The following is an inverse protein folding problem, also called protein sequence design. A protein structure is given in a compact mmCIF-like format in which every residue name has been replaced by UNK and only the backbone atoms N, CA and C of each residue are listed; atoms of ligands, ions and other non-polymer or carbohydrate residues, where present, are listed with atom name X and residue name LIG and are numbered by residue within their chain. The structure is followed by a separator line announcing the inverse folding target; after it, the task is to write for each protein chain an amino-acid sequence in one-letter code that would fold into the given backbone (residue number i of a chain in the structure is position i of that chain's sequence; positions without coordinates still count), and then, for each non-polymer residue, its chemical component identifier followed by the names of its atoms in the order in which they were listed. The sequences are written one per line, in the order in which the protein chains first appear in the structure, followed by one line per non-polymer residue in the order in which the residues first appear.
data_IF_963523252064
#
_entry.id   IF_963523252064
#
_cell.length_a   1.000
_cell.length_b   1.000
_cell.length_c   1.000
_cell.angle_alpha   90.00
_cell.angle_beta   90.00
_cell.angle_gamma   90.00
#
_symmetry.space_group_name_H-M   'P 1'
#
loop_
_entity.id
_entity.type
_entity.pdbx_description
1 polymer ?
#
# COMPACT_ATOMS: atom_id res chain seq x y z
N UNK A 1 18.01 6.91 -4.33
CA UNK A 1 18.16 5.81 -5.03
C UNK A 1 17.05 4.80 -5.75
N UNK A 2 15.96 4.85 -5.16
CA UNK A 2 15.13 3.45 -5.92
C UNK A 2 14.71 4.54 -7.00
N UNK A 3 14.18 5.83 -7.48
CA UNK A 3 13.44 6.11 -8.54
C UNK A 3 13.79 6.01 -9.71
N UNK A 4 14.91 5.39 -9.95
CA UNK A 4 15.81 5.03 -11.15
C UNK A 4 15.77 3.44 -11.30
N UNK A 5 14.55 2.98 -10.68
CA UNK A 5 15.28 1.41 -10.73
C UNK A 5 14.02 0.19 -10.89
N UNK A 6 12.50 1.03 -10.84
CA UNK A 6 11.72 0.19 -10.81
C UNK A 6 9.86 0.76 -11.16
N UNK A 7 10.09 1.86 -12.09
CA UNK A 7 8.91 2.71 -13.05
C UNK A 7 9.85 3.54 -13.93
N UNK A 8 9.97 3.54 -14.50
CA UNK A 8 10.86 4.30 -16.11
C UNK A 8 9.66 4.51 -17.11
N UNK A 9 9.54 6.06 -17.33
CA UNK A 9 8.92 6.18 -18.58
C UNK A 9 10.35 6.36 -19.56
N UNK A 10 10.07 6.34 -20.41
CA UNK A 10 10.99 6.93 -21.76
C UNK A 10 10.10 6.94 -22.67
N UNK A 11 10.27 8.59 -22.70
CA UNK A 11 9.32 9.55 -23.74
C UNK A 11 10.24 9.36 -24.99
N UNK A 12 10.09 9.19 -26.28
CA UNK A 12 10.90 9.35 -27.26
C UNK A 12 10.84 11.23 -27.42
N UNK A 13 12.22 11.66 -27.99
CA UNK A 13 12.12 13.22 -28.29
C UNK A 13 11.04 13.63 -29.41
N UNK A 14 10.89 14.75 -28.97
CA UNK A 14 9.85 15.21 -30.05
C UNK A 14 10.61 15.50 -31.13
N UNK A 15 9.67 15.23 -32.59
CA UNK A 15 10.42 14.94 -33.69
C UNK A 15 11.33 14.19 -34.02
N UNK A 16 11.84 13.35 -33.20
CA UNK A 16 13.03 12.21 -32.90
C UNK A 16 12.83 11.34 -33.93
N UNK A 17 13.96 10.07 -34.40
CA UNK A 17 13.74 9.20 -35.21
C UNK A 17 12.42 8.41 -35.08
N UNK A 18 12.61 8.13 -33.74
CA UNK A 18 11.69 7.14 -33.12
C UNK A 18 10.12 7.38 -33.03
N UNK A 19 10.01 8.57 -32.43
CA UNK A 19 8.32 9.30 -33.00
C UNK A 19 7.93 9.33 -34.10
N UNK A 20 8.93 9.71 -35.24
CA UNK A 20 8.40 9.56 -36.67
C UNK A 20 7.82 7.79 -37.32
N UNK A 21 9.00 7.21 -37.13
CA UNK A 21 8.94 5.69 -36.47
C UNK A 21 8.11 5.40 -36.18
N UNK A 22 7.15 5.94 -34.88
CA UNK A 22 5.98 5.55 -34.56
C UNK A 22 5.58 5.35 -32.92
N UNK A 23 7.25 4.96 -32.14
CA UNK A 23 7.08 4.72 -31.13
C UNK A 23 7.23 6.41 -30.41
N UNK A 24 6.25 6.15 -29.60
CA UNK A 24 5.76 7.15 -28.45
C UNK A 24 5.98 7.30 -27.22
N UNK A 25 5.77 6.25 -26.80
CA UNK A 25 7.05 5.53 -24.53
C UNK A 25 7.54 4.35 -25.01
N UNK A 26 8.09 3.87 -23.58
CA UNK A 26 8.39 2.90 -23.35
C UNK A 26 8.37 2.93 -21.90
N UNK A 27 7.06 2.27 -21.44
CA UNK A 27 7.28 1.81 -19.90
C UNK A 27 7.95 0.41 -18.93
N UNK A 28 8.38 0.65 -18.32
CA UNK A 28 9.33 -0.52 -17.57
C UNK A 28 8.66 -0.80 -15.97
N UNK A 29 8.01 -1.57 -15.57
CA UNK A 29 7.27 -1.64 -14.23
C UNK A 29 7.72 -2.65 -13.65
N UNK A 30 8.19 -2.45 -12.22
CA UNK A 30 8.66 -3.59 -11.06
C UNK A 30 7.60 -4.35 -11.05
N UNK A 31 7.31 -5.72 -10.72
CA UNK A 31 6.13 -6.18 -10.76
C UNK A 31 6.29 -7.28 -9.47
N UNK A 32 6.07 -6.29 -8.10
CA UNK A 32 6.15 -6.18 -6.68
C UNK A 32 4.63 -6.34 -6.20
N UNK A 33 3.87 -6.36 -6.66
CA UNK A 33 1.95 -6.71 -6.60
C UNK A 33 2.18 -8.42 -7.06
N UNK A 34 2.62 -8.48 -8.30
CA UNK A 34 2.30 -9.57 -8.98
C UNK A 34 1.99 -10.90 -7.90
N UNK A 35 3.11 -11.45 -6.01
CA UNK A 35 3.10 -12.11 -5.70
C UNK A 35 1.52 -12.12 -5.04
N UNK A 36 0.61 -10.40 -4.73
CA UNK A 36 -0.61 -10.62 -3.98
C UNK A 36 -1.36 -10.86 -4.87
N UNK A 37 -1.19 -10.77 -6.07
CA UNK A 37 -2.34 -10.15 -7.57
C UNK A 37 -3.30 -11.61 -6.93
N UNK A 38 -4.35 -11.91 -6.77
CA UNK A 38 -5.34 -12.90 -7.56
C UNK A 38 -6.33 -12.14 -7.95
N UNK A 39 -6.64 -12.31 -9.56
CA UNK A 39 -7.50 -12.35 -10.37
C UNK A 39 -8.14 -10.12 -9.39
N UNK A 40 -7.19 -9.49 -9.47
CA UNK A 40 -7.17 -7.91 -9.00
C UNK A 40 -7.72 -7.98 -7.50
N UNK A 41 -7.97 -9.28 -6.80
CA UNK A 41 -7.91 -9.25 -4.90
C UNK A 41 -6.27 -9.62 -4.30
N UNK A 42 -6.02 -8.06 -3.61
CA UNK A 42 -5.16 -8.11 -3.31
C UNK A 42 -4.96 -8.89 -1.68
N UNK A 43 -4.02 -9.72 -1.22
CA UNK A 43 -3.98 -9.79 0.22
C UNK A 43 -3.63 -8.78 1.23
N UNK A 44 -4.70 -8.37 2.32
CA UNK A 44 -4.18 -7.69 2.78
C UNK A 44 -4.70 -6.17 2.66
N UNK A 45 -5.26 -5.71 1.61
CA UNK A 45 -5.79 -4.34 1.09
C UNK A 45 -7.27 -4.11 1.42
N UNK A 46 -8.18 -4.70 1.12
CA UNK A 46 -9.42 -4.99 1.86
C UNK A 46 -9.41 -3.53 3.03
N UNK A 47 -10.65 -2.80 2.27
CA UNK A 47 -10.88 -1.47 4.04
C UNK A 47 -11.51 -2.04 4.71
N UNK A 48 -12.06 -2.88 4.86
CA UNK A 48 -13.23 -4.02 5.87
C UNK A 48 -12.37 -4.32 6.88
N UNK A 49 -11.50 -4.66 6.44
CA UNK A 49 -10.19 -4.88 7.99
C UNK A 49 -10.20 -4.00 8.67
N UNK A 50 -10.18 -2.74 8.95
CA UNK A 50 -9.86 -1.66 9.84
C UNK A 50 -11.25 -2.12 10.49
N UNK A 51 -12.73 -2.68 10.52
CA UNK A 51 -13.39 -3.22 11.46
C UNK A 51 -13.03 -3.62 12.30
N UNK A 52 -12.15 -4.45 12.36
CA UNK A 52 -11.34 -5.43 13.55
C UNK A 52 -10.81 -4.43 14.40
N UNK A 53 -10.67 -3.55 14.21
CA UNK A 53 -9.79 -1.96 14.98
C UNK A 53 -11.47 -1.53 16.02
N UNK A 54 -12.52 -1.43 15.63
CA UNK A 54 -13.64 -1.31 16.16
C UNK A 54 -13.89 -1.99 17.67
N UNK A 55 -14.85 -1.30 18.40
CA UNK A 55 -14.99 -2.07 19.80
C UNK A 55 -15.91 -2.77 18.63
N UNK A 56 -16.37 -4.34 19.37
CA UNK A 56 -17.30 -5.07 19.23
C UNK A 56 -18.58 -4.70 19.94
N UNK A 57 -18.46 -4.24 21.08
CA UNK A 57 -20.11 -3.80 21.76
C UNK A 57 -20.83 -3.00 21.19
N UNK A 58 -20.05 -1.77 20.43
CA UNK A 58 -20.55 -0.68 19.69
C UNK A 58 -20.64 -1.20 18.13
N UNK A 59 -19.88 -2.26 17.25
CA UNK A 59 -20.68 -2.66 16.37
C UNK A 59 -21.77 -3.20 16.44
N UNK A 60 -22.20 -3.87 17.82
CA UNK A 60 -23.55 -4.76 17.91
C UNK A 60 -24.65 -3.87 18.53
N UNK A 61 -24.21 -2.68 18.73
CA UNK A 61 -24.79 -1.38 19.13
C UNK A 61 -25.44 -0.55 17.39
N UNK A 62 -24.70 -0.48 16.50
CA UNK A 62 -24.57 -0.14 15.34
C UNK A 62 -26.10 -0.90 14.26
N UNK A 63 -25.61 -2.44 14.57
CA UNK A 63 -26.16 -3.23 13.81
C UNK A 63 -27.65 -3.42 14.35
N UNK A 64 -28.11 -3.44 15.79
CA UNK A 64 -29.25 -3.47 16.30
C UNK A 64 -29.83 -1.83 16.05
N UNK A 65 -29.49 -0.86 15.58
CA UNK A 65 -29.92 0.58 15.42
C UNK A 65 -30.62 0.55 13.60
N UNK A 66 -29.78 -0.91 12.88
CA UNK A 66 -30.61 -0.39 11.53
C UNK A 66 -29.09 0.75 10.96
N UNK A 67 -28.04 0.53 11.35
CA UNK A 67 -27.30 1.81 11.08
C UNK A 67 -26.19 1.84 10.22
N UNK A 68 -25.81 0.78 9.74
CA UNK A 68 -24.74 -0.25 9.48
C UNK A 68 -24.81 -1.67 8.64
N UNK A 69 -24.63 -1.67 7.76
CA UNK A 69 -24.34 -3.30 7.41
C UNK A 69 -22.63 -3.39 8.24
N UNK A 70 -22.79 -3.87 9.33
CA UNK A 70 -21.72 -4.23 9.79
C UNK A 70 -21.36 -5.59 9.56
N UNK A 71 -19.60 -5.64 8.85
CA UNK A 71 -19.51 -7.03 8.35
C UNK A 71 -18.96 -8.09 9.78
N UNK A 72 -19.40 -9.36 9.96
CA UNK A 72 -19.34 -10.06 10.61
C UNK A 72 -17.86 -10.64 11.18
N UNK A 73 -17.66 -9.74 12.57
CA UNK A 73 -16.43 -10.27 12.79
C UNK A 73 -15.23 -11.39 13.01
N UNK A 74 -16.57 -12.50 13.44
CA UNK A 74 -15.51 -13.80 13.07
C UNK A 74 -15.65 -14.19 11.46
N UNK A 75 -16.10 -13.92 10.89
CA UNK A 75 -15.52 -14.25 9.40
C UNK A 75 -14.94 -12.79 8.47
N UNK A 76 -14.93 -11.63 9.47
CA UNK A 76 -13.67 -10.28 9.20
C UNK A 76 -12.03 -11.34 9.55
N UNK A 77 -12.01 -11.90 11.24
CA UNK A 77 -10.87 -11.67 11.40
C UNK A 77 -10.75 -13.56 10.92
N UNK A 78 -11.35 -14.11 10.76
CA UNK A 78 -10.52 -15.48 9.88
C UNK A 78 -10.50 -14.98 8.76
N UNK A 79 -11.07 -13.99 7.71
CA UNK A 79 -10.72 -13.88 6.40
C UNK A 79 -9.49 -12.68 6.25
N UNK A 80 -8.88 -12.26 7.41
CA UNK A 80 -7.66 -11.51 7.81
C UNK A 80 -6.46 -12.39 8.07
N UNK A 81 -6.71 -13.65 8.75
CA UNK A 81 -5.74 -14.65 8.68
C UNK A 81 -5.12 -15.29 7.78
N UNK A 82 -6.42 -15.32 7.06
CA UNK A 82 -6.00 -16.03 5.78
C UNK A 82 -5.73 -15.40 4.54
N UNK A 83 -5.79 -13.90 4.54
CA UNK A 83 -4.98 -13.01 3.83
C UNK A 83 -3.45 -13.15 4.46
N UNK A 84 -3.28 -13.12 5.74
CA UNK A 84 -1.62 -13.33 6.00
C UNK A 84 -0.79 -14.76 5.94
N UNK A 85 -2.01 -15.05 6.24
CA UNK A 85 -1.48 -16.76 5.05
C UNK A 85 -1.59 -16.87 4.24
N UNK A 86 -1.67 -16.07 2.85
CA UNK A 86 -1.82 -16.28 1.71
C UNK A 86 -0.44 -15.38 1.00
N UNK A 87 -0.50 -14.54 2.24
CA UNK A 87 0.86 -13.44 1.65
C UNK A 87 1.74 -13.66 2.51
N UNK A 88 2.09 -14.89 3.19
CA UNK A 88 3.00 -15.38 3.69
C UNK A 88 3.55 -16.32 2.55
N UNK A 89 3.00 -17.13 2.34
CA UNK A 89 3.19 -18.86 1.31
C UNK A 89 3.28 -18.00 -0.16
N UNK A 90 2.76 -17.04 -0.20
CA UNK A 90 3.27 -16.63 -1.62
C UNK A 90 4.90 -15.46 -1.52
N UNK A 91 4.99 -14.92 -0.29
CA UNK A 91 6.33 -14.60 -0.42
C UNK A 91 7.45 -16.03 0.01
N UNK A 92 7.32 -16.58 0.08
CA UNK A 92 8.29 -18.15 0.58
C UNK A 92 8.06 -18.69 -1.07
N UNK A 93 7.02 -18.86 -0.95
CA UNK A 93 6.91 -19.65 -3.16
C UNK A 93 7.47 -18.64 -4.16
N UNK A 94 8.21 -17.07 -3.72
CA UNK A 94 8.52 -16.83 -4.53
C UNK A 94 9.89 -16.40 -4.81
N UNK A 95 10.47 -17.26 -3.75
CA UNK A 95 12.33 -17.53 -3.61
C UNK A 95 13.02 -17.57 -4.79
N UNK A 96 12.37 -19.00 -5.51
CA UNK A 96 13.05 -19.31 -6.77
C UNK A 96 12.16 -18.69 -7.95
N UNK A 97 11.78 -17.52 -7.88
CA UNK A 97 11.17 -16.69 -9.33
C UNK A 97 11.86 -15.45 -9.36
N UNK A 98 11.92 -14.83 -10.41
CA UNK A 98 12.81 -13.97 -11.04
C UNK A 98 11.15 -13.10 -11.31
N UNK A 99 10.95 -12.36 -10.74
CA UNK A 99 9.68 -11.47 -11.54
C UNK A 99 10.81 -10.45 -12.38
N UNK A 100 11.15 -10.75 -13.67
CA UNK A 100 11.54 -9.63 -14.78
C UNK A 100 10.28 -8.08 -14.77
N UNK A 101 11.06 -7.01 -15.33
CA UNK A 101 10.40 -6.41 -15.54
C UNK A 101 9.52 -6.03 -16.43
N UNK A 102 8.17 -5.60 -16.39
CA UNK A 102 7.45 -5.68 -17.31
C UNK A 102 7.49 -4.50 -17.84
N UNK A 103 7.41 -4.82 -19.43
CA UNK A 103 7.68 -3.56 -20.39
C UNK A 103 6.07 -3.08 -20.77
N UNK A 104 6.10 -1.85 -21.31
CA UNK A 104 4.51 -1.63 -21.96
C UNK A 104 4.67 -0.39 -23.10
N UNK A 105 4.87 -0.74 -23.96
CA UNK A 105 5.29 -0.01 -25.28
C UNK A 105 4.07 0.92 -26.03
N UNK A 106 3.88 2.14 -25.79
CA UNK A 106 3.20 2.78 -26.88
C UNK A 106 3.65 3.15 -27.90
N UNK A 107 2.41 2.49 -29.13
CA UNK A 107 3.48 2.41 -30.33
C UNK A 107 2.06 2.66 -31.63
N UNK A 108 2.58 3.40 -33.03
CA UNK A 108 1.70 3.94 -33.90
C UNK A 108 1.15 2.37 -34.18
N UNK A 109 0.05 2.56 -35.05
CA UNK A 109 -0.88 1.67 -35.43
C UNK A 109 -0.13 1.02 -36.90
N UNK A 110 0.44 2.00 -37.73
CA UNK A 110 1.42 1.57 -38.65
C UNK A 110 2.31 0.84 -38.48
N UNK A 111 3.56 1.16 -37.06
CA UNK A 111 4.62 0.59 -36.12
C UNK A 111 4.17 -1.02 -36.30
N UNK A 112 3.07 -1.06 -35.42
CA UNK A 112 2.23 -2.15 -34.35
C UNK A 112 2.57 -3.43 -36.03
N UNK A 113 1.82 -2.78 -36.98
CA UNK A 113 1.56 -3.56 -38.63
C UNK A 113 2.48 -3.84 -39.00
N UNK A 114 3.77 -3.18 -38.94
CA UNK A 114 4.85 -3.42 -39.59
C UNK A 114 5.92 -5.11 -38.45
N UNK A 115 5.52 -4.77 -37.03
CA UNK A 115 5.85 -5.58 -35.80
C UNK A 115 5.51 -6.59 -36.34
N UNK A 116 3.96 -7.03 -36.21
CA UNK A 116 3.48 -8.23 -36.76
C UNK A 116 3.30 -8.90 -38.00
N UNK A 117 3.91 -7.79 -39.09
CA UNK A 117 4.45 -8.51 -40.18
C UNK A 117 5.74 -8.97 -40.36
N UNK A 118 6.42 -8.72 -40.00
CA UNK A 118 7.70 -9.42 -39.27
C UNK A 118 8.17 -10.30 -38.22
N UNK A 119 6.66 -10.06 -37.65
CA UNK A 119 7.32 -11.16 -36.32
C UNK A 119 7.61 -12.57 -36.17
N UNK A 120 7.26 -13.17 -36.94
CA UNK A 120 7.52 -14.20 -37.36
C UNK A 120 9.24 -14.54 -38.31
N UNK A 121 9.37 -13.94 -38.52
CA UNK A 121 11.02 -13.53 -38.98
C UNK A 121 12.00 -13.06 -38.13
N UNK A 122 11.56 -13.06 -36.76
CA UNK A 122 12.65 -12.34 -35.95
C UNK A 122 13.20 -13.08 -35.49
N UNK A 123 14.57 -13.31 -35.52
CA UNK A 123 15.78 -14.70 -34.98
C UNK A 123 15.71 -13.74 -33.61
N UNK A 124 15.63 -15.01 -32.86
CA UNK A 124 15.51 -14.61 -31.16
C UNK A 124 17.05 -15.02 -30.87
N UNK A 125 17.95 -13.75 -29.99
CA UNK A 125 19.60 -13.59 -30.05
C UNK A 125 19.37 -15.13 -28.91
N UNK A 126 20.49 -15.84 -29.27
CA UNK A 126 21.16 -17.07 -28.09
C UNK A 126 20.99 -16.55 -26.97
N UNK A 127 21.08 -17.07 -25.78
CA UNK A 127 21.01 -16.62 -24.80
C UNK A 127 22.54 -16.33 -24.49
N UNK A 128 23.41 -16.65 -25.00
CA UNK A 128 24.77 -16.47 -24.64
C UNK A 128 25.40 -14.98 -25.15
N UNK A 129 24.25 -13.78 -25.51
CA UNK A 129 24.55 -12.73 -26.12
C UNK A 129 23.53 -11.65 -24.94
N UNK A 130 22.95 -12.01 -24.12
CA UNK A 130 21.50 -10.96 -23.64
C UNK A 130 22.96 -10.86 -22.08
N UNK A 131 23.29 -9.25 -22.23
CA UNK A 131 23.78 -8.57 -21.32
C UNK A 131 23.08 -8.56 -19.88
N UNK A 132 23.75 -9.02 -19.07
CA UNK A 132 23.03 -9.11 -17.50
C UNK A 132 22.61 -7.44 -17.28
N UNK A 133 21.55 -6.84 -16.47
CA UNK A 133 21.47 -5.89 -16.09
C UNK A 133 22.65 -5.25 -15.36
N UNK A 134 22.63 -3.93 -15.47
CA UNK A 134 23.77 -3.37 -14.70
C UNK A 134 23.37 -3.53 -12.95
N UNK A 135 22.39 -3.86 -13.09
CA UNK A 135 22.07 -3.84 -11.09
C UNK A 135 21.26 -4.56 -11.13
N UNK A 136 21.32 -5.21 -10.19
CA UNK A 136 20.26 -6.17 -9.87
C UNK A 136 20.14 -6.37 -8.25
N UNK A 137 18.72 -6.29 -8.22
CA UNK A 137 18.55 -6.61 -6.04
C UNK A 137 18.08 -8.43 -6.15
N UNK A 138 18.60 -8.80 -5.09
CA UNK A 138 18.50 -10.25 -4.92
C UNK A 138 17.35 -10.53 -4.07
N UNK A 139 16.42 -11.18 -5.47
CA UNK A 139 15.14 -11.78 -5.02
C UNK A 139 14.53 -11.60 -3.87
N UNK A 140 15.97 -12.48 -2.73
CA UNK A 140 15.06 -12.54 -1.45
C UNK A 140 15.32 -11.11 -0.84
N UNK A 141 15.91 -10.10 -1.24
CA UNK A 141 16.01 -9.05 -0.28
C UNK A 141 15.18 -8.40 -0.21
N UNK A 142 13.99 -8.18 -1.77
CA UNK A 142 12.95 -8.04 -1.82
C UNK A 142 11.84 -8.78 -0.94
N UNK A 143 11.90 -9.92 -0.84
CA UNK A 143 11.01 -10.78 -0.11
C UNK A 143 11.17 -10.40 1.27
N UNK A 144 12.42 -10.42 1.69
CA UNK A 144 12.37 -9.88 3.33
C UNK A 144 11.76 -8.63 3.40
N UNK A 145 12.40 -7.53 2.56
CA UNK A 145 11.81 -6.29 2.80
C UNK A 145 10.39 -5.95 3.01
N UNK A 146 9.83 -6.57 1.42
CA UNK A 146 8.28 -6.93 1.84
C UNK A 146 7.41 -7.45 2.98
N UNK A 147 8.18 -8.35 3.62
CA UNK A 147 7.95 -9.37 4.55
C UNK A 147 7.83 -8.51 5.67
N UNK A 148 9.08 -7.52 5.98
CA UNK A 148 9.61 -6.52 6.93
C UNK A 148 7.94 -5.45 6.97
N UNK A 149 7.83 -4.82 6.11
CA UNK A 149 6.63 -3.92 5.27
C UNK A 149 5.56 -4.73 5.92
N UNK A 150 5.20 -5.91 5.38
CA UNK A 150 3.58 -6.20 6.19
C UNK A 150 3.57 -6.40 7.72
N UNK A 151 4.71 -7.11 8.58
CA UNK A 151 4.92 -7.73 9.36
C UNK A 151 4.95 -6.46 10.65
N UNK A 152 5.44 -5.40 10.20
CA UNK A 152 5.69 -3.78 11.21
C UNK A 152 3.78 -3.62 11.50
N UNK A 153 2.86 -3.51 10.39
CA UNK A 153 1.79 -3.37 10.71
C UNK A 153 0.42 -4.37 11.52
N UNK A 154 0.78 -5.55 10.69
CA UNK A 154 0.70 -6.41 11.57
C UNK A 154 0.50 -6.92 12.74
N UNK A 155 1.85 -6.68 13.28
CA UNK A 155 2.37 -6.69 14.63
C UNK A 155 1.82 -5.73 15.47
N UNK A 156 1.91 -3.96 15.13
CA UNK A 156 0.96 -3.30 15.83
C UNK A 156 -0.37 -3.25 16.13
N UNK A 157 -0.79 -3.78 14.80
CA UNK A 157 -2.15 -4.25 15.06
C UNK A 157 -2.48 -5.43 16.30
N UNK A 158 -2.44 -6.14 16.00
CA UNK A 158 -2.06 -7.77 16.59
C UNK A 158 -1.86 -7.50 17.93
N UNK A 159 -0.55 -6.78 17.91
CA UNK A 159 0.17 -6.57 20.00
C UNK A 159 -0.77 -5.52 20.03
N UNK A 160 -1.52 -4.70 19.94
CA UNK A 160 -2.69 -3.79 20.80
C UNK A 160 -3.84 -4.51 20.95
N UNK A 161 -4.22 -5.15 19.72
CA UNK A 161 -5.42 -5.68 20.16
C UNK A 161 -5.33 -7.41 21.16
N UNK A 162 -4.42 -7.88 21.21
CA UNK A 162 -3.82 -9.05 22.20
C UNK A 162 -3.69 -8.42 23.34
N UNK A 163 -3.82 -7.39 23.78
CA UNK A 163 -3.47 -6.50 25.08
C UNK A 163 -4.58 -5.86 25.81
N UNK A 164 -5.52 -5.28 24.07
CA UNK A 164 -7.09 -4.90 24.91
C UNK A 164 -7.74 -5.88 25.08
N UNK A 165 -8.57 -5.10 26.18
CA UNK A 165 -9.96 -5.56 26.77
C UNK A 165 -10.87 -6.09 25.98
N UNK A 166 -12.36 -6.48 26.60
CA UNK A 166 -13.38 -6.91 25.98
C UNK A 166 -13.83 -5.79 24.95
N UNK A 167 -13.67 -4.19 25.84
CA UNK A 167 -13.99 -2.84 24.97
C UNK A 167 -12.54 -2.60 24.64
N UNK A 168 -12.71 -1.51 23.61
CA UNK A 168 -11.41 -0.55 22.87
C UNK A 168 -11.93 0.68 23.15
N UNK A 169 -10.84 1.13 23.93
CA UNK A 169 -10.54 2.31 24.02
C UNK A 169 -10.04 3.15 23.00
N UNK A 170 -10.58 4.38 22.82
CA UNK A 170 -10.20 5.54 21.52
C UNK A 170 -8.72 5.03 21.18
N UNK A 171 -7.79 5.28 22.76
CA UNK A 171 -6.22 5.09 22.82
C UNK A 171 -5.77 3.86 21.71
N UNK A 172 -6.59 2.72 22.06
CA UNK A 172 -6.37 1.51 21.08
C UNK A 172 -6.61 1.70 19.72
N UNK A 173 -8.09 2.16 19.44
CA UNK A 173 -8.59 2.04 18.06
C UNK A 173 -7.79 2.66 17.13
N UNK A 174 -7.65 3.91 17.53
CA UNK A 174 -7.31 4.66 16.48
C UNK A 174 -5.52 3.94 16.32
N UNK A 175 -4.35 3.35 17.25
CA UNK A 175 -3.32 3.03 15.82
C UNK A 175 -3.82 1.74 15.57
N UNK A 176 -4.71 0.83 15.60
CA UNK A 176 -4.95 -0.63 15.11
C UNK A 176 -5.38 -0.20 13.97
N UNK A 177 -6.41 0.79 13.71
CA UNK A 177 -6.76 1.37 12.43
C UNK A 177 -5.56 2.14 11.33
N UNK A 178 -4.91 2.94 11.95
CA UNK A 178 -4.00 3.45 11.40
C UNK A 178 -2.84 1.89 10.64
N UNK A 179 -2.91 0.76 12.15
CA UNK A 179 -1.95 -0.17 11.45
C UNK A 179 -2.57 -0.78 10.20
N UNK A 180 -3.89 -0.98 10.44
CA UNK A 180 -4.52 -2.02 9.00
C UNK A 180 -4.88 -1.08 7.79
N UNK A 181 -4.88 0.44 8.07
CA UNK A 181 -4.77 1.42 7.12
C UNK A 181 -2.98 1.16 6.26
N UNK A 182 -2.61 0.98 7.03
CA UNK A 182 -1.21 1.00 6.70
C UNK A 182 -1.21 -0.56 5.94
N UNK A 183 -1.39 -1.68 6.63
CA UNK A 183 -1.24 -2.71 5.59
C UNK A 183 -2.17 -2.53 4.48
N UNK A 184 -3.16 -2.07 4.34
CA UNK A 184 -3.73 -1.48 2.68
C UNK A 184 -2.53 -1.17 1.44
N UNK A 185 -1.23 -0.49 2.26
CA UNK A 185 -0.12 0.60 0.91
C UNK A 185 1.02 -0.29 1.52
N UNK A 186 0.78 -1.17 2.29
CA UNK A 186 2.13 -1.73 2.86
C UNK A 186 3.81 -2.19 1.59
N UNK A 187 2.29 -2.86 0.25
CA UNK A 187 3.86 -2.94 -0.59
C UNK A 187 3.04 -2.07 -2.15
N UNK A 188 2.46 -1.02 -2.10
CA UNK A 188 2.12 0.04 -3.36
C UNK A 188 1.50 0.96 -2.77
N UNK A 189 3.00 1.62 -3.14
CA UNK A 189 3.14 3.72 -2.90
C UNK A 189 2.37 4.30 -3.64
N UNK A 190 1.74 3.66 -4.77
CA UNK A 190 1.22 4.58 -5.96
C UNK A 190 -0.57 4.93 -5.18
N UNK A 191 -1.23 4.13 -4.94
CA UNK A 191 -2.46 4.79 -3.97
C UNK A 191 -2.15 5.60 -2.29
N UNK A 192 -0.60 5.70 -2.16
CA UNK A 192 -0.34 6.48 -0.80
C UNK A 192 -1.16 7.19 -0.91
N UNK A 193 -0.27 7.76 -1.87
CA UNK A 193 -0.35 9.64 -2.26
C UNK A 193 -2.48 10.42 -1.38
N UNK A 194 -3.25 9.47 -1.85
CA UNK A 194 -4.66 9.49 -1.68
C UNK A 194 -5.09 9.73 -0.43
N UNK A 195 -4.02 8.99 0.89
CA UNK A 195 -4.72 8.72 1.79
C UNK A 195 -3.75 9.46 2.82
N UNK A 196 -4.13 10.48 2.85
CA UNK A 196 -4.00 11.69 3.66
C UNK A 196 -3.38 11.56 5.02
N UNK A 197 -4.14 10.73 6.08
CA UNK A 197 -3.83 10.37 7.14
C UNK A 197 -2.46 9.48 7.33
N UNK A 198 -1.78 9.06 6.04
CA UNK A 198 -0.62 8.91 6.09
C UNK A 198 0.74 9.22 5.56
N UNK A 199 0.17 9.77 4.38
CA UNK A 199 0.70 10.52 3.52
C UNK A 199 1.08 11.81 3.97
N UNK A 200 0.14 12.43 4.39
CA UNK A 200 -0.10 13.98 4.66
C UNK A 200 0.29 14.31 6.09
N UNK A 201 0.85 15.54 6.11
CA UNK A 201 1.79 16.10 7.68
C UNK A 201 0.85 16.65 7.94
N UNK A 202 0.90 17.79 8.36
CA UNK A 202 0.27 19.08 8.96
C UNK A 202 -1.13 19.90 7.92
N UNK A 203 -2.49 20.12 8.01
CA UNK A 203 -2.81 21.31 7.13
C UNK A 203 -3.94 21.38 7.52
N UNK A 204 -4.75 22.65 7.27
CA UNK A 204 -6.19 23.00 8.07
C UNK A 204 -7.17 22.86 7.07
N UNK A 205 -7.83 22.00 7.13
CA UNK A 205 -9.36 21.43 6.05
C UNK A 205 -10.45 22.75 6.57
N UNK A 206 -10.63 23.52 5.55
CA UNK A 206 -11.84 24.30 5.67
C UNK A 206 -12.78 23.72 5.17
N UNK A 207 -14.28 23.90 6.17
CA UNK A 207 -15.26 23.27 5.51
C UNK A 207 -16.04 24.47 6.09
N UNK A 208 -16.87 24.60 7.08
CA UNK A 208 -17.72 25.36 7.96
C UNK A 208 -16.49 25.56 9.40
N UNK A 209 -16.03 25.18 9.28
CA UNK A 209 -14.90 25.55 10.90
C UNK A 209 -13.79 24.84 10.66
N UNK A 210 -12.24 25.90 10.75
CA UNK A 210 -11.52 25.26 10.10
C UNK A 210 -10.34 24.09 11.53
N UNK A 211 -10.42 23.09 10.97
CA UNK A 211 -9.81 21.92 11.75
C UNK A 211 -8.27 21.50 11.66
N UNK A 212 -8.07 21.76 12.29
CA UNK A 212 -6.52 20.90 12.21
C UNK A 212 -6.79 19.82 11.71
N UNK A 213 -5.55 19.02 10.68
CA UNK A 213 -5.44 18.10 10.63
C UNK A 213 -4.15 17.49 10.60
N UNK A 214 -3.80 16.30 10.95
CA UNK A 214 -2.59 15.74 10.84
C UNK A 214 -2.26 14.41 10.41
N UNK A 215 -1.37 13.58 9.38
CA UNK A 215 -1.22 13.02 9.07
C UNK A 215 0.26 12.48 9.84
N UNK A 216 0.58 11.76 9.35
CA UNK A 216 1.81 10.28 9.81
C UNK A 216 3.35 10.87 9.04
N UNK A 217 2.72 11.86 8.02
CA UNK A 217 4.09 12.30 7.34
C UNK A 217 5.00 11.66 6.44
N UNK A 218 4.68 10.44 6.19
CA UNK A 218 5.51 9.52 5.17
C UNK A 218 5.62 10.35 4.08
N UNK A 219 5.19 11.41 3.16
CA UNK A 219 5.79 11.73 2.48
C UNK A 219 7.02 12.59 2.90
N UNK A 220 7.54 13.51 3.78
CA UNK A 220 8.49 14.07 4.27
C UNK A 220 9.83 12.78 4.41
N UNK A 221 9.51 11.72 4.77
CA UNK A 221 10.30 10.78 5.05
C UNK A 221 10.92 10.00 3.83
N UNK A 222 9.82 9.53 2.94
CA UNK A 222 10.08 8.88 1.50
C UNK A 222 10.66 10.38 0.86
N UNK A 223 10.45 11.33 0.84
CA UNK A 223 11.71 12.30 0.26
C UNK A 223 13.20 12.45 0.89
N UNK A 224 13.11 12.16 2.37
CA UNK A 224 14.24 12.15 2.92
C UNK A 224 15.33 10.93 2.82
N UNK A 225 14.58 9.94 3.00
CA UNK A 225 14.99 8.94 3.22
C UNK A 225 14.66 7.48 2.21
N UNK A 226 13.91 8.11 1.13
CA UNK A 226 13.32 6.72 0.05
C UNK A 226 12.69 6.17 0.85
N UNK A 227 12.25 6.08 1.98
CA UNK A 227 11.30 5.38 2.93
C UNK A 227 9.78 6.09 3.57
N UNK A 228 8.58 5.31 3.31
CA UNK A 228 7.67 5.52 3.83
C UNK A 228 7.55 5.70 5.61
N UNK A 229 7.91 6.39 6.50
CA UNK A 229 7.83 5.91 7.93
C UNK A 229 6.91 7.34 8.70
N UNK A 230 6.66 7.05 9.70
CA UNK A 230 5.91 7.70 11.03
C UNK A 230 7.22 8.97 10.99
N UNK A 231 6.49 10.35 11.19
CA UNK A 231 7.16 11.62 11.67
C UNK A 231 7.50 11.08 13.52
N UNK A 232 9.21 11.43 14.17
CA UNK A 232 9.14 11.18 14.84
C UNK A 232 8.47 11.98 15.95
N UNK A 233 8.08 11.24 16.92
CA UNK A 233 7.61 12.22 17.90
C UNK A 233 6.28 12.12 18.05
N UNK A 234 5.67 11.79 17.09
CA UNK A 234 4.15 10.91 17.13
C UNK A 234 2.73 10.42 17.75
N UNK A 235 3.74 9.00 17.73
CA UNK A 235 3.59 7.67 18.64
C UNK A 235 4.42 7.31 20.09
N UNK A 236 4.30 6.85 20.87
CA UNK A 236 4.70 6.40 22.20
C UNK A 236 4.92 4.99 21.97
N UNK A 237 5.87 4.61 22.03
CA UNK A 237 5.99 3.38 21.13
C UNK A 237 6.15 2.36 22.83
N UNK A 238 6.63 3.01 23.82
CA UNK A 238 6.42 1.93 25.34
C UNK A 238 4.97 1.86 25.62
N UNK A 239 4.11 2.55 25.42
CA UNK A 239 2.82 2.25 25.79
C UNK A 239 1.93 2.44 24.45
N UNK A 240 2.98 2.28 23.30
CA UNK A 240 1.48 1.95 22.00
C UNK A 240 0.23 2.71 22.13
N UNK A 241 0.45 4.19 22.12
CA UNK A 241 -0.31 4.96 21.77
C UNK A 241 0.03 6.29 20.85
N UNK A 242 -0.95 7.16 20.23
CA UNK A 242 -0.75 8.32 19.93
C UNK A 242 -0.76 9.11 21.12
N UNK A 243 0.06 10.48 21.01
CA UNK A 243 -0.38 10.99 22.39
C UNK A 243 -1.36 11.73 21.69
N UNK A 244 -2.35 12.78 22.84
CA UNK A 244 -3.23 13.09 22.87
C UNK A 244 -4.12 14.17 21.90
N UNK A 245 -3.20 15.22 21.53
CA UNK A 245 -3.31 16.13 20.53
C UNK A 245 -2.99 15.24 19.36
N UNK A 246 -2.43 14.38 19.08
CA UNK A 246 -2.13 13.62 17.74
C UNK A 246 -3.28 12.89 17.67
N UNK A 247 -3.76 12.51 18.15
CA UNK A 247 -5.23 11.47 18.31
C UNK A 247 -5.94 12.20 17.93
N UNK A 248 -6.70 13.20 18.51
CA UNK A 248 -7.69 13.99 17.88
C UNK A 248 -7.11 14.52 16.48
N UNK A 249 -6.17 14.99 16.21
CA UNK A 249 -6.43 15.35 15.02
C UNK A 249 -5.96 14.46 14.16
N UNK A 250 -5.28 13.36 14.01
CA UNK A 250 -5.97 12.04 13.03
C UNK A 250 -7.50 11.56 12.97
N UNK A 251 -8.22 12.55 13.83
CA UNK A 251 -9.54 11.45 13.83
C UNK A 251 -10.73 12.45 12.96
N UNK A 252 -10.26 13.52 13.13
CA UNK A 252 -11.20 15.09 11.99
C UNK A 252 -11.36 14.70 10.74
N UNK A 253 -12.38 13.91 10.61
CA UNK A 253 -13.36 13.44 9.31
C UNK A 253 -12.91 11.96 8.99
N UNK A 254 -12.40 11.35 10.09
CA UNK A 254 -12.25 9.92 9.53
C UNK A 254 -13.92 9.16 9.72
N UNK A 255 -14.80 9.14 8.66
CA UNK A 255 -15.72 8.58 9.03
C UNK A 255 -16.14 7.02 9.93
N UNK A 256 -14.97 6.52 10.15
CA UNK A 256 -14.86 5.22 10.47
C UNK A 256 -14.51 5.48 12.58
N UNK A 257 -14.05 6.74 12.87
CA UNK A 257 -13.57 7.37 13.71
C UNK A 257 -14.55 8.52 14.05
N UNK A 258 -15.75 8.45 14.14
CA UNK A 258 -16.69 9.92 14.43
C UNK A 258 -16.56 10.16 15.12
N UNK A 259 -17.12 11.23 15.80
CA UNK A 259 -17.09 11.94 17.50
C UNK A 259 -18.33 11.36 17.94
N UNK A 260 -19.09 10.22 17.01
CA UNK A 260 -19.82 9.23 18.06
C UNK A 260 -18.55 8.51 19.19
N UNK A 261 -17.66 8.30 18.80
CA UNK A 261 -16.54 7.65 19.70
C UNK A 261 -16.06 8.75 21.27
N UNK A 262 -16.36 10.32 21.02
CA UNK A 262 -16.46 10.82 22.32
C UNK A 262 -17.24 10.49 22.83
N UNK A 263 -18.55 9.93 22.95
CA UNK A 263 -19.07 9.51 23.77
C UNK A 263 -19.19 8.07 24.37
N UNK A 264 -18.06 7.75 25.49
CA UNK A 264 -18.40 7.28 26.65
C UNK A 264 -17.12 7.36 27.43
#
# INVERSE_FOLDING_TARGET
MTDEVGNITMTSAPNGVEVTGGLVYSQYYNLIKAPFDAQKVYALQPPVYENLAIDPVYLRQLRRAGRATVADQAALKKAYVLSKQRASLNLRECHNRSFGTREEHRISLPLLRQVLADWDSVVLPTREHVSLPWFSVPTDDVLHFLRGQINRHCLLFEYILGRAGPMFSLAETVPMVIALRGLRYCYDSNPLFKEPVLFGDEWTQVEWVPHERTGLGMYRSMQRHGFGWWRAGLFQWESWRFRGPITRRLLVGNLLLHAEYRRR
#
